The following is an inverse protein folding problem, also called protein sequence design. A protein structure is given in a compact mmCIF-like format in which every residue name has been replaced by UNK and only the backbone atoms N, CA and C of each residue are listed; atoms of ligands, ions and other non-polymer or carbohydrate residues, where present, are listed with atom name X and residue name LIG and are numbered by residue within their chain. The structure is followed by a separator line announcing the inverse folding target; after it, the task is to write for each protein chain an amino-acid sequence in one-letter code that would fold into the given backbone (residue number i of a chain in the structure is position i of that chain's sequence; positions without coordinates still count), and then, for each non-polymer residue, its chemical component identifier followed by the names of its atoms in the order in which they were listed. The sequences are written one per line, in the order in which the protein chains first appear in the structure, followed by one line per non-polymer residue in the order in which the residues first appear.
data_IF_045740714579
#
_entry.id   IF_045740714579
#
_cell.length_a   1.000
_cell.length_b   1.000
_cell.length_c   1.000
_cell.angle_alpha   90.00
_cell.angle_beta   90.00
_cell.angle_gamma   90.00
#
_symmetry.space_group_name_H-M   'P 1'
#
loop_
_entity.id
_entity.type
_entity.pdbx_description
1 polymer ?
#
# COMPACT_ATOMS: atom_id res chain seq x y z
N UNK A 1 -26.67 -9.29 17.13
CA UNK A 1 -25.46 -10.04 18.08
C UNK A 1 -24.99 -10.93 16.18
N UNK A 2 -26.09 -11.23 15.59
CA UNK A 2 -25.55 -12.24 14.32
C UNK A 2 -24.32 -11.18 13.54
N UNK A 3 -25.18 -10.25 13.34
CA UNK A 3 -24.30 -8.92 12.58
C UNK A 3 -22.93 -8.93 12.90
N UNK A 4 -22.92 -8.71 14.35
CA UNK A 4 -21.75 -8.63 15.00
C UNK A 4 -20.65 -9.54 15.06
N UNK A 5 -21.01 -11.11 14.84
CA UNK A 5 -20.05 -12.09 14.51
C UNK A 5 -19.56 -12.43 12.91
N UNK A 6 -20.61 -11.69 12.56
CA UNK A 6 -20.08 -11.76 10.73
C UNK A 6 -19.63 -10.95 10.60
N UNK A 7 -19.71 -9.52 11.37
CA UNK A 7 -18.69 -8.34 10.76
C UNK A 7 -17.03 -8.74 11.40
N UNK A 8 -16.98 -9.64 12.39
CA UNK A 8 -15.78 -9.75 13.23
C UNK A 8 -15.28 -10.90 12.16
N UNK A 9 -16.06 -11.88 11.74
CA UNK A 9 -15.37 -12.71 11.17
C UNK A 9 -14.49 -12.41 9.55
N UNK A 10 -15.46 -11.37 8.99
CA UNK A 10 -15.21 -10.60 8.12
C UNK A 10 -13.86 -9.81 7.87
N UNK A 11 -13.50 -8.70 9.00
CA UNK A 11 -12.30 -8.30 9.35
C UNK A 11 -11.18 -9.35 10.07
N UNK A 12 -11.76 -10.38 10.20
CA UNK A 12 -10.27 -11.36 10.62
C UNK A 12 -9.69 -11.84 9.19
N UNK A 13 -10.84 -12.51 8.23
CA UNK A 13 -10.53 -12.56 7.25
C UNK A 13 -9.61 -11.58 6.31
N UNK A 14 -10.29 -10.37 5.94
CA UNK A 14 -9.45 -9.33 5.69
C UNK A 14 -8.19 -9.18 6.38
N UNK A 15 -8.41 -8.89 7.23
CA UNK A 15 -6.64 -8.90 8.43
C UNK A 15 -5.63 -10.05 7.73
N UNK A 16 -6.17 -11.65 7.44
CA UNK A 16 -5.43 -12.46 7.14
C UNK A 16 -4.72 -12.05 5.96
N UNK A 17 -5.71 -11.94 5.00
CA UNK A 17 -5.35 -11.56 3.58
C UNK A 17 -4.87 -10.28 3.14
N UNK A 18 -4.87 -9.09 4.01
CA UNK A 18 -3.71 -8.30 4.40
C UNK A 18 -2.48 -8.75 4.14
N UNK A 19 -2.39 -9.37 5.76
CA UNK A 19 -1.18 -10.20 6.14
C UNK A 19 -0.35 -10.35 5.39
N UNK A 20 -0.63 -11.04 4.36
CA UNK A 20 -0.18 -12.04 3.52
C UNK A 20 0.82 -11.40 2.38
N UNK A 21 0.62 -9.79 2.27
CA UNK A 21 1.71 -8.92 1.58
C UNK A 21 2.88 -8.83 2.61
N UNK A 22 3.55 -9.13 1.65
CA UNK A 22 5.06 -8.59 2.27
C UNK A 22 5.24 -7.45 2.80
N UNK A 23 5.56 -7.25 3.92
CA UNK A 23 6.28 -6.05 5.17
C UNK A 23 4.54 -5.58 5.68
N UNK A 24 2.84 -6.39 5.66
CA UNK A 24 2.50 -5.83 6.77
C UNK A 24 2.11 -6.68 7.44
N UNK A 25 1.59 -6.32 8.66
CA UNK A 25 1.64 -7.46 9.88
C UNK A 25 0.41 -6.66 10.59
N UNK A 26 0.39 -7.70 11.44
CA UNK A 26 -1.09 -7.69 12.51
C UNK A 26 -1.58 -6.18 12.64
N UNK A 27 -0.65 -5.10 12.81
CA UNK A 27 -0.79 -3.87 13.50
C UNK A 27 -1.60 -3.01 12.00
N UNK A 28 -0.93 -3.01 10.97
CA UNK A 28 -0.69 -2.41 10.14
C UNK A 28 -2.52 -2.97 9.38
N UNK A 29 -2.47 -4.53 8.91
CA UNK A 29 -3.80 -4.68 8.58
C UNK A 29 -4.59 -4.39 9.17
N UNK A 30 -4.75 -4.62 10.93
CA UNK A 30 -6.13 -4.20 11.69
C UNK A 30 -6.37 -2.41 11.54
N UNK A 31 -5.30 -1.69 11.14
CA UNK A 31 -5.43 -0.18 11.29
C UNK A 31 -5.94 0.09 9.60
N UNK A 32 -5.67 -0.80 9.08
CA UNK A 32 -6.50 -0.16 7.63
C UNK A 32 -7.79 -0.91 7.38
N UNK A 33 -8.13 -2.23 8.26
CA UNK A 33 -9.72 -2.49 7.54
C UNK A 33 -10.33 -1.65 8.81
N UNK A 34 -9.84 -0.86 10.11
CA UNK A 34 -10.28 -0.09 11.19
C UNK A 34 -10.81 1.49 10.32
N UNK A 35 -10.07 1.64 9.15
CA UNK A 35 -9.89 2.72 8.37
C UNK A 35 -11.02 2.78 7.63
N UNK A 36 -11.13 1.75 6.64
CA UNK A 36 -11.57 2.10 5.23
C UNK A 36 -12.65 0.72 5.08
N UNK A 37 -12.59 0.22 6.47
CA UNK A 37 -13.48 -1.13 5.87
C UNK A 37 -12.96 -2.34 4.90
N UNK A 38 -13.85 -2.48 3.95
CA UNK A 38 -14.13 -3.71 2.49
C UNK A 38 -13.30 -2.43 1.56
N UNK A 39 -12.53 -1.37 1.70
CA UNK A 39 -12.14 -0.61 0.70
C UNK A 39 -12.78 0.26 -0.20
N UNK A 40 -14.33 -0.71 -0.73
CA UNK A 40 -15.49 -0.05 -1.99
C UNK A 40 -15.33 1.43 -1.84
N UNK A 41 -15.36 2.42 -0.33
CA UNK A 41 -15.26 3.54 -0.56
C UNK A 41 -14.43 4.08 -1.62
N UNK A 42 -13.43 3.57 -1.95
CA UNK A 42 -12.49 3.84 -3.06
C UNK A 42 -12.83 3.49 -4.27
N UNK A 43 -12.72 3.95 -5.88
CA UNK A 43 -12.64 3.53 -6.93
C UNK A 43 -11.60 2.67 -7.30
N UNK A 44 -10.36 3.22 -7.00
CA UNK A 44 -8.82 2.65 -7.22
C UNK A 44 -8.01 2.70 -6.51
N UNK A 45 -6.94 2.10 -6.55
CA UNK A 45 -5.75 1.57 -5.68
C UNK A 45 -5.37 3.16 -5.52
N UNK A 46 -5.12 3.91 -6.25
CA UNK A 46 -4.53 5.06 -6.28
C UNK A 46 -5.10 5.97 -5.84
N UNK A 47 -6.42 5.65 -5.60
CA UNK A 47 -7.38 6.74 -4.98
C UNK A 47 -7.35 6.84 -3.18
N UNK A 48 -6.52 5.13 -3.22
CA UNK A 48 -6.58 5.20 -1.42
C UNK A 48 -5.34 5.56 -1.17
N UNK A 49 -4.10 5.70 -1.95
CA UNK A 49 -2.99 6.08 -1.84
C UNK A 49 -3.08 7.55 -1.66
N UNK A 50 -3.60 8.06 -2.79
CA UNK A 50 -3.71 9.35 -2.46
C UNK A 50 -4.67 10.03 -1.04
N UNK A 51 -5.21 9.35 -0.81
CA UNK A 51 -6.19 9.70 0.72
C UNK A 51 -5.29 9.73 1.75
N UNK A 52 -4.33 8.46 1.77
CA UNK A 52 -3.12 8.41 2.80
C UNK A 52 -2.05 9.55 2.26
N UNK A 53 -1.76 10.51 1.12
CA UNK A 53 -0.64 11.33 1.02
C UNK A 53 0.55 10.34 0.35
N UNK A 54 0.14 9.61 -0.51
CA UNK A 54 1.69 9.00 -0.55
C UNK A 54 1.81 8.99 -1.90
N UNK A 55 0.92 10.06 -2.39
CA UNK A 55 1.55 10.30 -4.04
C UNK A 55 2.25 11.24 -4.21
N UNK A 56 3.21 11.04 -5.20
CA UNK A 56 4.14 11.95 -5.26
C UNK A 56 4.31 13.51 -5.65
N UNK A 57 4.93 14.37 -5.25
CA UNK A 57 5.02 15.50 -5.71
C UNK A 57 4.51 16.10 -7.14
N UNK A 58 3.67 16.72 -8.03
CA UNK A 58 3.26 16.00 -9.30
C UNK A 58 3.42 18.14 -9.41
N UNK A 59 4.01 18.72 -10.17
CA UNK A 59 4.01 19.93 -10.44
C UNK A 59 3.47 19.74 -11.94
N UNK A 60 2.35 20.78 -12.08
CA UNK A 60 1.49 20.91 -13.62
C UNK A 60 1.70 22.29 -13.68
N UNK A 61 2.53 22.06 -15.09
CA UNK A 61 2.28 23.18 -15.38
C UNK A 61 1.48 23.50 -16.81
N UNK A 62 0.50 24.67 -16.74
CA UNK A 62 -0.34 24.77 -17.59
C UNK A 62 -1.69 24.72 -17.06
N UNK A 63 -1.98 23.98 -16.28
CA UNK A 63 -2.55 24.00 -15.55
C UNK A 63 -3.43 24.73 -14.56
N UNK A 64 -1.93 24.68 -13.60
CA UNK A 64 -1.60 24.90 -12.64
C UNK A 64 -1.82 24.01 -11.35
N UNK A 65 -2.25 23.19 -11.43
CA UNK A 65 -2.40 22.09 -10.64
C UNK A 65 -1.26 21.65 -10.02
N UNK A 66 -0.89 22.96 -9.14
CA UNK A 66 0.55 22.35 -7.99
C UNK A 66 0.40 21.69 -7.09
N UNK A 67 0.71 20.61 -7.03
CA UNK A 67 0.46 19.47 -5.94
C UNK A 67 1.68 19.48 -5.10
N UNK A 68 1.78 20.84 -4.82
CA UNK A 68 3.23 21.79 -4.25
C UNK A 68 3.85 20.27 -3.40
N UNK A 69 3.39 19.51 -2.50
CA UNK A 69 3.95 18.76 -1.49
C UNK A 69 3.06 17.47 -1.28
N UNK A 70 3.51 16.08 -0.91
CA UNK A 70 2.22 15.30 -0.74
C UNK A 70 0.99 16.14 0.35
N UNK A 71 0.03 15.38 -0.20
CA UNK A 71 -0.93 16.07 0.34
C UNK A 71 -1.36 15.46 1.68
N UNK A 72 -1.08 15.96 2.73
CA UNK A 72 -1.29 15.42 4.08
C UNK A 72 -2.69 15.04 4.33
N UNK A 73 -3.27 14.97 3.47
CA UNK A 73 -4.78 14.72 3.53
C UNK A 73 -4.82 12.98 3.78
N UNK A 74 -6.46 13.14 4.86
CA UNK A 74 -5.90 11.46 5.11
C UNK A 74 -5.56 10.95 6.52
N UNK A 75 -5.37 9.51 6.43
CA UNK A 75 -4.99 9.28 8.02
C UNK A 75 -3.12 9.34 7.83
N UNK A 76 -2.87 10.11 8.77
CA UNK A 76 -1.51 9.85 8.87
C UNK A 76 -0.86 9.00 9.76
N UNK A 77 -1.92 8.62 10.66
CA UNK A 77 -1.27 7.20 11.21
C UNK A 77 -1.18 5.85 10.43
N UNK A 78 -1.90 6.27 9.10
CA UNK A 78 -2.09 5.12 8.11
C UNK A 78 -0.81 4.89 7.37
N UNK A 79 -0.65 6.20 7.01
CA UNK A 79 0.64 6.94 5.94
C UNK A 79 2.09 6.49 6.79
N UNK A 80 2.54 6.56 7.60
CA UNK A 80 3.07 6.05 8.65
C UNK A 80 3.52 5.03 8.85
N UNK A 81 2.27 4.18 8.99
CA UNK A 81 2.45 2.84 9.14
C UNK A 81 2.90 1.88 7.19
N UNK A 82 2.00 2.80 6.58
CA UNK A 82 2.83 2.71 5.59
C UNK A 82 4.34 2.21 4.82
N UNK A 83 4.74 3.81 4.99
CA UNK A 83 6.27 3.72 5.35
C UNK A 83 7.16 3.06 6.27
N UNK A 84 6.69 2.83 7.20
CA UNK A 84 7.38 1.86 8.24
C UNK A 84 7.46 0.32 7.19
N UNK A 85 6.38 0.02 6.58
CA UNK A 85 5.96 -1.26 6.17
C UNK A 85 7.07 -1.17 5.01
N UNK A 86 7.29 -0.32 4.19
CA UNK A 86 8.03 -0.36 2.95
C UNK A 86 9.42 -0.49 3.51
N UNK A 87 9.93 0.40 4.96
CA UNK A 87 10.98 0.72 5.04
C UNK A 87 11.79 -1.11 4.84
N UNK A 88 10.93 -1.56 6.46
CA UNK A 88 11.33 -3.25 6.52
C UNK A 88 11.17 -4.21 5.43
N UNK A 89 10.77 -3.49 4.36
CA UNK A 89 11.00 -4.39 2.63
C UNK A 89 12.11 -4.14 2.13
N UNK A 90 12.39 -3.08 2.19
CA UNK A 90 13.72 -2.23 1.79
C UNK A 90 14.87 -3.10 2.59
N UNK A 91 14.87 -3.44 3.57
CA UNK A 91 15.86 -4.01 4.44
C UNK A 91 16.29 -5.14 4.22
N UNK A 92 15.39 -5.77 2.78
CA UNK A 92 15.90 -7.51 2.79
C UNK A 92 15.63 -7.77 1.51
N UNK A 93 16.71 -7.12 0.75
CA UNK A 93 16.58 -6.83 -0.58
C UNK A 93 16.72 -8.44 -0.92
N UNK A 94 17.27 -9.37 -0.38
CA UNK A 94 16.96 -11.41 -0.81
C UNK A 94 15.81 -11.59 -1.37
N UNK A 95 14.70 -10.82 -0.47
CA UNK A 95 13.74 -11.37 -0.35
C UNK A 95 12.51 -10.48 -1.24
N UNK A 96 13.29 -9.64 -2.31
CA UNK A 96 12.45 -8.87 -3.48
C UNK A 96 12.38 -9.37 -4.23
N UNK A 97 12.81 -10.32 -4.76
CA UNK A 97 12.38 -11.39 -6.21
C UNK A 97 10.91 -12.05 -5.25
N UNK A 98 11.40 -12.39 -4.74
CA UNK A 98 10.79 -13.70 -4.22
C UNK A 98 8.90 -13.28 -3.72
N UNK A 99 9.02 -12.06 -3.40
CA UNK A 99 7.89 -10.91 -2.68
C UNK A 99 7.50 -10.51 -4.37
N UNK A 100 8.09 -10.64 -5.32
CA UNK A 100 7.33 -10.10 -6.20
C UNK A 100 7.99 -8.57 -6.65
N UNK A 101 8.58 -7.99 -6.05
CA UNK A 101 9.30 -6.79 -6.35
C UNK A 101 10.28 -6.46 -6.54
N UNK A 102 11.15 -7.55 -6.82
CA UNK A 102 12.26 -7.86 -7.37
C UNK A 102 12.45 -6.92 -8.55
N UNK A 103 12.30 -7.07 -9.63
CA UNK A 103 12.34 -6.23 -10.84
C UNK A 103 12.27 -4.69 -10.96
N UNK A 104 10.91 -4.10 -9.68
CA UNK A 104 10.92 -3.17 -10.06
C UNK A 104 11.61 -2.61 -9.08
N UNK A 105 11.99 -2.83 -8.19
CA UNK A 105 12.98 -2.19 -7.05
C UNK A 105 14.20 -2.20 -6.86
N UNK A 106 14.83 -3.26 -7.86
CA UNK A 106 15.88 -2.73 -8.55
C UNK A 106 16.37 -1.79 -9.24
N UNK A 107 15.53 -1.55 -10.41
CA UNK A 107 15.75 -0.54 -11.63
C UNK A 107 15.70 0.78 -10.53
N UNK A 108 14.66 0.63 -9.21
CA UNK A 108 14.15 2.06 -9.06
C UNK A 108 15.32 2.22 -7.72
N UNK A 109 16.05 1.21 -7.25
CA UNK A 109 16.58 1.36 -6.08
C UNK A 109 18.66 2.25 -6.43
N UNK A 110 18.54 1.87 -8.27
CA UNK A 110 19.32 2.54 -8.89
C UNK A 110 19.55 3.72 -8.88
N UNK A 111 18.25 4.63 -9.47
CA UNK A 111 18.44 5.98 -9.56
C UNK A 111 17.19 6.69 -8.76
N UNK A 112 16.79 6.17 -7.46
CA UNK A 112 16.15 6.65 -6.64
C UNK A 112 17.01 7.27 -4.94
N UNK A 113 16.89 8.34 -4.47
CA UNK A 113 17.35 8.45 -3.63
C UNK A 113 16.67 7.14 -2.41
N UNK A 114 16.81 6.65 -1.09
CA UNK A 114 15.98 6.05 -0.71
C UNK A 114 15.17 6.57 0.27
N UNK A 115 14.89 7.63 0.61
CA UNK A 115 13.30 8.28 1.31
C UNK A 115 12.60 8.33 -0.05
N UNK A 116 12.53 8.65 -1.06
CA UNK A 116 12.41 8.64 -2.32
C UNK A 116 11.48 6.98 -2.50
N UNK A 117 12.56 6.25 -2.60
CA UNK A 117 12.06 4.82 -2.80
C UNK A 117 11.33 4.31 -1.85
N UNK A 118 11.10 4.81 -0.69
CA UNK A 118 10.26 4.28 0.55
C UNK A 118 9.05 4.55 0.04
N UNK A 119 8.98 5.97 -0.07
CA UNK A 119 7.61 6.43 -0.49
C UNK A 119 6.74 6.19 -1.51
N UNK A 120 7.70 5.83 -2.57
CA UNK A 120 7.15 4.71 -4.20
C UNK A 120 6.83 3.56 -3.41
N UNK A 121 7.45 2.71 -2.69
CA UNK A 121 6.89 1.67 -2.34
C UNK A 121 5.59 1.58 -1.13
N UNK A 122 5.61 2.77 -0.33
CA UNK A 122 4.72 2.28 0.26
C UNK A 122 3.35 3.19 -0.20
N UNK A 123 3.12 3.63 -1.36
CA UNK A 123 2.31 3.98 -1.98
C UNK A 123 2.11 2.60 -2.81
N UNK A 124 2.89 1.91 -3.39
CA UNK A 124 2.72 0.85 -4.15
C UNK A 124 2.09 -0.28 -3.17
N UNK A 125 2.48 -0.36 -2.38
CA UNK A 125 1.65 -1.28 -0.84
C UNK A 125 0.32 -1.02 -0.55
N UNK A 126 0.41 0.36 -0.12
CA UNK A 126 -1.25 0.56 -0.20
C UNK A 126 -2.12 0.30 -1.26
N UNK A 127 -1.49 0.39 -3.03
CA UNK A 127 -2.42 0.02 -3.51
C UNK A 127 -2.76 -1.66 -3.76
N UNK A 128 -1.91 -2.28 -3.31
CA UNK A 128 -1.61 -3.49 -3.18
C UNK A 128 -3.07 -3.78 -2.14
N UNK A 129 -2.69 -3.27 -0.96
CA UNK A 129 -3.42 -3.73 0.32
C UNK A 129 -5.04 -3.32 0.01
N UNK A 130 -5.24 -2.06 -1.04
CA UNK A 130 -6.26 -2.19 -1.08
C UNK A 130 -6.77 -3.16 -1.95
N UNK A 131 -6.42 -3.43 -3.23
CA UNK A 131 -6.34 -4.51 -4.29
C UNK A 131 -7.28 -5.77 -3.43
N UNK A 132 -6.29 -6.50 -2.65
CA UNK A 132 -6.39 -7.70 -1.72
C UNK A 132 -7.51 -7.57 -0.99
N UNK A 133 -8.15 -6.40 -0.50
CA UNK A 133 -9.30 -6.01 0.15
C UNK A 133 -10.43 -6.24 -0.98
N UNK A 134 -10.59 -5.41 -1.79
CA UNK A 134 -11.71 -5.28 -2.86
C UNK A 134 -11.88 -6.93 -3.17
N UNK A 135 -10.85 -7.75 -3.70
CA UNK A 135 -10.97 -8.38 -4.10
C UNK A 135 -10.59 -9.84 -3.06
N UNK A 136 -11.03 -9.71 -1.86
CA UNK A 136 -11.29 -10.85 -1.34
C UNK A 136 -10.16 -12.11 -1.43
N UNK A 137 -9.17 -11.51 -1.58
CA UNK A 137 -8.20 -12.99 -1.56
C UNK A 137 -6.67 -12.06 -1.38
N UNK A 138 -5.59 -13.18 -0.71
CA UNK A 138 -4.32 -13.24 -0.76
C UNK A 138 -3.72 -12.47 -1.39
N UNK A 139 -2.71 -12.12 -1.38
CA UNK A 139 -1.38 -11.32 -2.37
C UNK A 139 -0.78 -12.78 -2.59
N UNK A 140 -0.60 -12.30 -3.67
CA UNK A 140 0.34 -13.21 -5.21
C UNK A 140 1.68 -12.82 -5.65
N UNK A 141 2.58 -13.28 -5.54
CA UNK A 141 3.63 -12.85 -6.00
C UNK A 141 3.79 -12.83 -7.30
N UNK A 142 4.10 -12.03 -8.46
CA UNK A 142 4.37 -11.92 -9.87
C UNK A 142 5.28 -12.13 -9.73
N UNK A 143 6.00 -12.60 -10.62
CA UNK A 143 7.47 -13.03 -10.85
C UNK A 143 7.39 -12.44 -12.27
N UNK A 144 6.29 -12.20 -13.08
CA UNK A 144 6.71 -11.74 -14.50
C UNK A 144 6.94 -10.08 -14.63
N UNK A 145 7.93 -9.68 -15.61
CA UNK A 145 8.72 -8.10 -15.27
C UNK A 145 7.13 -7.70 -15.93
N UNK A 146 6.39 -8.04 -16.90
CA UNK A 146 4.90 -7.27 -17.62
C UNK A 146 4.20 -6.93 -16.71
N UNK A 147 3.94 -7.94 -15.59
CA UNK A 147 2.87 -7.49 -13.84
C UNK A 147 2.86 -6.27 -13.56
N UNK A 148 3.95 -5.38 -13.46
CA UNK A 148 4.01 -4.19 -13.09
C UNK A 148 3.36 -3.35 -13.12
#
# INVERSE_FOLDING_TARGET
MSGEIEDLAQTTESCHHLMTIPGIGPIISSAVVAAIGNGIAFTRGRDFAAWLGLVPKQISTGDRTILGRITKRGNRYLRMLFMQAARVVLLRPRNWMKNGYGPWLAAAAQRLHHNVLATALANKLARIAWSVLVQHRVYEARLSPAAV
#
